data_IF_261842742201
#
_entry.id   IF_261842742201
#
_cell.length_a   1.000
_cell.length_b   1.000
_cell.length_c   1.000
_cell.angle_alpha   90.00
_cell.angle_beta   90.00
_cell.angle_gamma   90.00
#
_symmetry.space_group_name_H-M   'P 1'
#
loop_
_entity.id
_entity.type
_entity.pdbx_description
1 polymer ?
#
# COMPACT_ATOMS: atom_id res chain seq x y z
N UNK A 1 20.85 -4.63 -0.42
CA UNK A 1 21.23 -3.40 -1.36
C UNK A 1 22.04 -3.98 -1.80
N UNK A 2 22.35 -4.23 -3.28
CA UNK A 2 23.90 -4.45 -3.96
C UNK A 2 24.10 -3.41 -4.55
N UNK A 3 25.91 -3.48 -4.99
CA UNK A 3 26.44 -2.44 -5.75
C UNK A 3 26.95 -3.18 -7.09
N UNK A 4 27.13 -2.93 -8.08
CA UNK A 4 28.11 -4.03 -9.05
C UNK A 4 29.05 -2.74 -9.11
N UNK A 5 30.06 -3.14 -8.85
CA UNK A 5 31.64 -2.70 -8.91
C UNK A 5 31.86 -3.12 -10.97
N UNK A 6 31.89 -1.84 -11.59
CA UNK A 6 31.99 -2.25 -13.10
C UNK A 6 33.45 -2.75 -13.55
N UNK A 7 35.24 -2.00 -12.46
CA UNK A 7 35.92 -1.79 -12.54
C UNK A 7 36.57 -3.49 -12.06
N UNK A 8 36.54 -3.83 -10.43
CA UNK A 8 36.74 -5.03 -9.96
C UNK A 8 35.48 -5.85 -10.55
N UNK A 9 34.93 -6.15 -11.18
CA UNK A 9 33.65 -6.89 -11.46
C UNK A 9 33.22 -7.48 -10.48
N UNK A 10 32.72 -6.65 -9.31
CA UNK A 10 32.26 -7.48 -7.82
C UNK A 10 30.73 -6.81 -8.00
N UNK A 11 30.14 -7.85 -6.97
CA UNK A 11 29.06 -7.39 -5.93
C UNK A 11 29.65 -6.83 -4.91
N UNK A 12 29.34 -5.81 -4.61
CA UNK A 12 29.66 -5.19 -3.10
C UNK A 12 28.10 -5.17 -2.57
N UNK A 13 27.50 -5.94 -1.01
CA UNK A 13 26.50 -6.13 -0.55
C UNK A 13 26.47 -5.22 0.97
N UNK A 14 25.26 -4.73 1.28
CA UNK A 14 25.60 -3.85 2.17
C UNK A 14 24.17 -4.07 2.99
N UNK A 15 24.81 -4.99 3.62
CA UNK A 15 23.73 -5.81 4.76
C UNK A 15 23.27 -4.68 5.41
N UNK A 16 23.60 -3.87 6.10
CA UNK A 16 23.39 -2.60 7.66
C UNK A 16 22.05 -1.70 6.80
N UNK A 17 22.29 -1.58 6.20
CA UNK A 17 20.65 -0.67 4.89
C UNK A 17 19.32 -1.55 5.99
N UNK A 18 18.46 -0.63 6.91
CA UNK A 18 17.43 -1.13 7.69
C UNK A 18 16.44 -1.66 6.38
N UNK A 19 15.13 -2.54 6.61
CA UNK A 19 14.06 -2.98 5.67
C UNK A 19 13.52 -1.70 5.68
N UNK A 20 13.28 -1.60 4.52
CA UNK A 20 12.45 -0.32 3.96
C UNK A 20 12.22 0.42 2.59
N UNK A 21 11.27 0.53 2.13
CA UNK A 21 11.79 1.35 0.55
C UNK A 21 12.85 2.60 0.44
N UNK A 22 13.20 2.25 -0.46
CA UNK A 22 14.94 3.14 -1.05
C UNK A 22 14.61 4.37 -2.10
N UNK A 23 15.03 5.23 -2.14
CA UNK A 23 14.42 6.14 -2.70
C UNK A 23 15.73 7.13 -2.59
N UNK A 24 15.90 8.07 -4.11
CA UNK A 24 16.70 8.95 -4.25
C UNK A 24 18.18 8.44 -4.24
N UNK A 25 18.25 6.87 -4.44
CA UNK A 25 19.87 6.87 -4.18
C UNK A 25 20.89 7.52 -5.05
N UNK A 26 22.10 8.01 -4.09
CA UNK A 26 22.84 8.97 -5.28
C UNK A 26 24.38 8.57 -4.69
N UNK A 27 25.55 8.78 -5.84
CA UNK A 27 26.93 8.38 -5.26
C UNK A 27 27.61 9.80 -4.59
N UNK A 28 28.18 9.69 -4.08
CA UNK A 28 28.51 10.94 -4.08
C UNK A 28 30.20 11.06 -4.78
N UNK A 29 31.03 12.07 -5.24
CA UNK A 29 31.60 12.84 -6.14
C UNK A 29 32.83 11.76 -6.20
N UNK A 30 33.44 10.95 -5.50
CA UNK A 30 34.27 10.23 -5.50
C UNK A 30 33.89 8.60 -5.52
N UNK A 31 32.28 8.43 -5.35
CA UNK A 31 31.98 7.23 -5.22
C UNK A 31 32.38 6.31 -3.68
N UNK A 32 32.69 6.60 -2.99
CA UNK A 32 33.56 6.32 -1.85
C UNK A 32 32.18 5.70 -0.65
N UNK A 33 30.97 6.48 -1.23
CA UNK A 33 29.35 6.21 -0.35
C UNK A 33 28.56 6.63 -0.76
N UNK A 34 26.88 6.69 -0.52
CA UNK A 34 25.97 6.62 -1.10
C UNK A 34 25.11 8.00 -0.05
N UNK A 35 23.78 8.75 -0.36
CA UNK A 35 23.40 9.12 0.10
C UNK A 35 21.44 8.60 -0.26
N UNK A 36 20.78 8.21 0.34
CA UNK A 36 19.71 7.81 -0.09
C UNK A 36 18.22 8.04 1.02
N UNK A 37 17.16 7.89 0.60
CA UNK A 37 15.89 8.03 1.23
C UNK A 37 15.54 6.78 1.72
N UNK A 38 14.94 6.90 3.14
CA UNK A 38 14.44 5.53 3.14
C UNK A 38 13.15 5.72 4.09
N UNK A 39 12.11 5.58 3.41
CA UNK A 39 10.66 5.25 3.76
C UNK A 39 10.55 3.82 4.43
N UNK A 40 9.84 3.75 5.66
CA UNK A 40 9.38 3.05 6.21
C UNK A 40 7.69 3.28 6.80
N UNK A 41 7.03 1.96 7.46
CA UNK A 41 5.40 1.82 7.70
C UNK A 41 5.68 3.02 9.15
N UNK A 42 6.52 3.10 10.25
CA UNK A 42 6.66 3.40 11.36
C UNK A 42 7.32 4.87 11.61
N UNK A 43 8.08 5.34 10.08
CA UNK A 43 9.03 6.24 10.05
C UNK A 43 8.72 6.85 8.84
N UNK A 44 8.58 8.14 8.58
CA UNK A 44 8.36 8.85 6.68
C UNK A 44 10.22 8.83 6.52
N UNK A 45 10.09 9.24 5.19
CA UNK A 45 11.05 9.33 4.31
C UNK A 45 12.25 10.31 4.97
N UNK A 46 13.55 9.98 5.46
CA UNK A 46 14.70 10.51 5.70
C UNK A 46 15.54 10.26 5.09
N UNK A 47 16.31 11.20 5.38
CA UNK A 47 18.16 11.17 4.63
C UNK A 47 18.81 9.76 5.48
N UNK A 48 19.47 9.50 4.94
CA UNK A 48 20.91 8.66 5.28
C UNK A 48 21.77 9.03 4.46
N UNK A 49 22.77 9.12 4.67
CA UNK A 49 24.27 8.54 4.29
C UNK A 49 25.01 7.58 5.14
N UNK A 50 26.35 6.38 4.15
CA UNK A 50 26.92 5.56 4.27
C UNK A 50 27.96 5.89 3.35
N UNK A 51 29.06 5.11 3.77
CA UNK A 51 30.24 5.03 3.09
C UNK A 51 29.72 3.20 2.44
N UNK A 52 30.81 2.79 1.78
CA UNK A 52 30.48 1.43 1.39
C UNK A 52 30.87 0.26 2.85
N UNK A 53 31.42 1.25 3.65
CA UNK A 53 31.81 -0.09 4.35
C UNK A 53 31.92 0.23 5.95
N UNK A 54 30.53 1.16 5.59
CA UNK A 54 30.22 1.58 7.10
C UNK A 54 28.87 1.71 7.12
N UNK A 55 28.05 1.50 8.03
CA UNK A 55 26.43 1.81 8.68
C UNK A 55 25.85 2.86 8.14
N UNK A 56 24.58 2.84 7.96
CA UNK A 56 23.99 4.17 7.53
C UNK A 56 23.90 5.30 8.94
N UNK A 57 24.11 6.24 8.38
CA UNK A 57 23.52 7.58 9.33
C UNK A 57 23.04 8.50 8.98
N UNK A 58 21.89 8.31 10.16
CA UNK A 58 20.45 9.33 9.42
C UNK A 58 20.79 10.63 9.40
N UNK A 59 20.16 11.35 8.62
CA UNK A 59 20.46 13.19 8.41
C UNK A 59 19.44 13.93 9.08
N UNK A 60 18.03 13.48 8.76
CA UNK A 60 17.25 14.36 8.97
C UNK A 60 16.22 13.02 9.75
N UNK A 61 15.24 13.74 10.51
CA UNK A 61 13.89 13.13 11.22
C UNK A 61 13.06 14.29 11.12
N UNK A 62 12.29 13.17 10.23
CA UNK A 62 11.17 13.72 9.34
C UNK A 62 9.84 13.48 10.56
N UNK A 63 9.27 12.33 11.68
CA UNK A 63 8.87 12.50 12.09
C UNK A 63 8.75 13.70 13.28
N UNK A 64 7.29 13.71 13.21
CA UNK A 64 6.80 14.74 14.69
C UNK A 64 7.53 14.66 15.55
N UNK A 65 8.32 15.11 16.98
CA UNK A 65 8.59 14.52 17.56
C UNK A 65 7.55 14.46 18.61
N UNK A 66 6.03 14.84 18.46
CA UNK A 66 4.99 14.82 19.72
C UNK A 66 4.28 13.34 19.11
N UNK A 67 5.00 12.38 18.05
CA UNK A 67 4.37 11.35 17.37
C UNK A 67 5.33 10.40 18.42
N UNK A 68 4.57 9.11 19.10
CA UNK A 68 5.50 8.47 19.83
C UNK A 68 5.55 6.97 18.64
N UNK A 69 6.76 6.69 18.13
CA UNK A 69 6.71 5.46 16.64
C UNK A 69 6.67 4.31 17.41
N UNK A 70 6.29 3.60 18.54
CA UNK A 70 6.40 2.65 19.28
C UNK A 70 4.57 2.10 19.02
N UNK A 71 3.69 3.26 19.18
CA UNK A 71 2.30 3.47 19.00
C UNK A 71 2.20 3.18 17.16
N UNK A 72 2.88 2.87 16.23
CA UNK A 72 2.85 2.81 15.01
C UNK A 72 2.81 1.30 14.58
N UNK A 73 1.97 0.97 13.42
CA UNK A 73 2.24 -0.44 12.95
C UNK A 73 2.76 -0.58 11.94
N UNK A 74 3.07 -1.54 11.87
CA UNK A 74 3.70 -2.08 10.26
C UNK A 74 3.18 -3.19 9.80
N UNK A 75 2.68 -2.90 8.12
CA UNK A 75 2.14 -3.60 7.34
C UNK A 75 2.66 -4.91 7.25
N UNK A 76 1.73 -5.98 7.14
CA UNK A 76 2.31 -7.24 6.54
C UNK A 76 1.59 -7.71 4.96
N UNK A 77 2.69 -7.84 4.16
CA UNK A 77 2.06 -8.39 2.99
C UNK A 77 1.19 -9.52 2.69
N UNK A 78 0.04 -9.23 2.43
CA UNK A 78 -0.54 -11.00 2.62
C UNK A 78 -0.82 -11.48 0.67
N UNK A 79 -1.50 -12.39 0.85
CA UNK A 79 -2.29 -13.24 -0.46
C UNK A 79 -3.34 -13.57 -0.06
N UNK A 80 -4.46 -13.48 -0.67
CA UNK A 80 -5.09 -14.58 -0.60
C UNK A 80 -6.54 -14.80 -2.07
N UNK A 81 -6.88 -15.80 -2.52
CA UNK A 81 -7.42 -16.27 -3.18
C UNK A 81 -9.11 -15.44 -3.92
N UNK A 82 -8.97 -14.80 -4.63
CA UNK A 82 -10.37 -14.23 -5.78
C UNK A 82 -11.47 -15.40 -5.99
N UNK A 83 -12.38 -14.43 -6.48
CA UNK A 83 -13.72 -15.59 -6.50
C UNK A 83 -12.93 -15.96 -7.84
N UNK A 84 -12.17 -15.79 -8.19
CA UNK A 84 -11.69 -17.21 -9.49
C UNK A 84 -10.71 -17.18 -9.20
N UNK A 85 -10.18 -17.59 -8.36
CA UNK A 85 -8.81 -18.37 -7.71
C UNK A 85 -7.25 -17.34 -7.86
N UNK A 86 -7.51 -16.67 -8.73
CA UNK A 86 -6.25 -15.87 -9.16
C UNK A 86 -5.71 -14.92 -7.57
N UNK A 87 -4.75 -15.33 -7.07
CA UNK A 87 -4.27 -15.12 -5.66
C UNK A 87 -3.78 -13.04 -5.85
N UNK A 88 -4.60 -12.65 -5.10
CA UNK A 88 -4.59 -11.41 -5.04
C UNK A 88 -3.45 -10.71 -3.96
N UNK A 89 -2.21 -9.77 -4.23
CA UNK A 89 -1.62 -9.09 -3.14
C UNK A 89 -2.52 -8.35 -2.03
N UNK A 90 -2.12 -7.77 -1.27
CA UNK A 90 -2.32 -6.37 -0.42
C UNK A 90 -1.44 -6.55 1.11
N UNK A 91 -1.75 -5.25 1.51
CA UNK A 91 -1.02 -5.01 2.70
C UNK A 91 -1.80 -4.67 3.54
N UNK A 92 -1.86 -5.82 5.01
CA UNK A 92 -2.28 -5.44 5.90
C UNK A 92 -1.92 -4.82 6.81
N UNK A 93 -2.60 -4.05 7.96
CA UNK A 93 -2.70 -3.18 8.69
C UNK A 93 -3.10 -3.63 9.87
N UNK A 94 -2.59 -4.11 11.27
CA UNK A 94 -2.91 -4.57 12.65
C UNK A 94 -3.15 -3.72 13.65
N UNK A 95 -4.14 -2.97 14.26
CA UNK A 95 -4.45 -2.16 15.46
C UNK A 95 -3.75 -2.90 16.81
N UNK A 96 -3.11 -2.54 17.43
CA UNK A 96 -2.47 -3.10 18.52
C UNK A 96 -3.13 -3.82 19.56
N UNK A 97 -4.29 -2.82 19.43
CA UNK A 97 -5.77 -3.47 20.58
C UNK A 97 -6.34 -4.21 20.03
N UNK A 98 -6.67 -5.10 18.69
CA UNK A 98 -6.87 -5.64 18.24
C UNK A 98 -6.49 -7.42 18.61
N UNK A 99 -7.48 -8.04 18.93
CA UNK A 99 -7.81 -9.51 19.60
C UNK A 99 -8.58 -10.02 19.04
N UNK A 100 -8.64 -11.22 19.65
CA UNK A 100 -10.08 -12.00 19.44
C UNK A 100 -11.22 -11.81 20.21
N UNK A 101 -10.55 -11.20 21.49
CA UNK A 101 -11.33 -11.10 22.19
C UNK A 101 -12.21 -9.26 22.10
N UNK A 102 -11.16 -8.56 21.59
CA UNK A 102 -11.69 -7.15 20.90
C UNK A 102 -11.32 -6.90 19.03
N UNK A 103 -12.78 -7.69 18.78
CA UNK A 103 -11.95 -7.32 17.39
C UNK A 103 -11.75 -6.43 16.45
N UNK A 104 -11.46 -5.69 15.94
CA UNK A 104 -11.26 -4.76 15.24
C UNK A 104 -11.86 -4.51 13.96
N UNK A 105 -12.80 -3.27 13.97
CA UNK A 105 -13.71 -3.26 12.77
C UNK A 105 -12.43 -2.63 11.34
N UNK A 106 -12.66 -3.19 10.14
CA UNK A 106 -11.69 -2.92 9.26
C UNK A 106 -12.12 -1.90 7.67
N UNK A 107 -10.88 -1.45 6.97
CA UNK A 107 -11.49 -0.38 5.86
C UNK A 107 -10.60 -1.04 4.91
N UNK A 108 -11.03 -1.53 3.77
CA UNK A 108 -10.76 -2.09 2.51
C UNK A 108 -9.97 -0.56 1.96
N UNK A 109 -9.04 -0.24 1.69
CA UNK A 109 -8.56 0.60 1.01
C UNK A 109 -7.81 0.11 -0.28
N UNK A 110 -8.82 0.78 -1.13
CA UNK A 110 -8.31 0.51 -3.25
C UNK A 110 -7.85 1.96 -3.31
N UNK A 111 -6.33 1.22 -3.88
CA UNK A 111 -5.46 3.05 -4.60
C UNK A 111 -6.26 3.34 -5.77
N UNK A 112 -5.78 4.40 -6.29
CA UNK A 112 -6.34 4.68 -7.93
C UNK A 112 -5.75 4.47 -8.65
N UNK A 113 -5.51 5.03 -9.94
CA UNK A 113 -4.80 4.28 -10.98
C UNK A 113 -5.81 4.66 -12.15
N UNK A 114 -6.14 3.14 -12.84
CA UNK A 114 -6.35 2.20 -12.19
C UNK A 114 -5.00 1.47 -12.17
N UNK A 115 -3.95 1.45 -12.58
CA UNK A 115 -2.57 1.32 -12.65
C UNK A 115 -1.63 1.33 -11.78
N UNK A 116 -2.49 1.50 -10.49
CA UNK A 116 -1.49 2.11 -9.49
C UNK A 116 -0.86 0.81 -8.52
N UNK A 117 -0.52 0.83 -7.57
CA UNK A 117 -0.15 -0.13 -6.63
C UNK A 117 -0.15 0.61 -5.23
N UNK A 118 -0.83 -0.29 -4.14
CA UNK A 118 -0.54 0.11 -2.62
C UNK A 118 1.13 -0.78 -2.29
N UNK A 119 1.57 0.42 -1.73
CA UNK A 119 3.14 -0.26 -1.14
C UNK A 119 3.50 0.02 0.10
N UNK A 120 4.27 -0.61 1.32
CA UNK A 120 4.68 -0.84 1.90
C UNK A 120 5.51 0.74 2.45
N UNK A 121 5.07 1.86 3.42
CA UNK A 121 5.63 2.92 4.07
C UNK A 121 4.96 3.77 4.77
N UNK A 122 5.42 5.29 5.10
CA UNK A 122 4.40 5.62 6.03
C UNK A 122 3.21 6.53 5.44
N UNK A 123 2.26 6.19 5.71
CA UNK A 123 1.13 6.87 5.79
C UNK A 123 0.51 7.38 6.67
N UNK A 124 0.60 8.79 7.20
CA UNK A 124 0.06 9.55 8.47
C UNK A 124 -1.47 8.71 8.49
N UNK A 125 -2.18 8.75 7.85
CA UNK A 125 -3.77 8.45 7.83
C UNK A 125 -4.13 7.01 7.92
N UNK A 126 -3.08 6.12 7.13
CA UNK A 126 -2.89 4.32 8.02
C UNK A 126 -2.48 4.83 9.36
N UNK A 127 -1.57 5.18 9.82
CA UNK A 127 -1.76 4.91 11.38
C UNK A 127 -2.34 5.68 12.29
N UNK A 128 -2.75 6.81 11.70
CA UNK A 128 -4.19 7.58 12.33
C UNK A 128 -5.48 6.71 12.92
N UNK A 129 -5.78 5.88 11.17
CA UNK A 129 -6.69 4.65 11.41
C UNK A 129 -6.85 3.81 12.48
N UNK A 130 -5.43 3.39 12.04
CA UNK A 130 -4.86 2.08 13.15
C UNK A 130 -5.05 2.25 14.78
N UNK A 131 -4.31 3.66 14.83
CA UNK A 131 -4.60 4.60 16.18
C UNK A 131 -5.87 4.57 16.84
N UNK A 132 -7.03 4.61 16.10
CA UNK A 132 -8.02 4.98 16.31
C UNK A 132 -8.86 3.21 16.14
N UNK A 133 -7.87 1.91 16.08
CA UNK A 133 -8.58 0.61 16.11
C UNK A 133 -9.04 0.48 15.35
N UNK A 134 -8.71 0.83 14.02
CA UNK A 134 -9.02 0.35 12.53
C UNK A 134 -8.43 -0.78 12.09
N UNK A 135 -8.66 -1.51 11.82
CA UNK A 135 -7.30 -2.68 10.42
C UNK A 135 -7.60 -2.01 9.23
N UNK A 136 -6.01 -1.90 8.39
CA UNK A 136 -6.46 -1.34 7.48
C UNK A 136 -5.92 -2.24 6.14
N UNK A 137 -6.58 -2.55 4.89
CA UNK A 137 -5.69 -3.61 4.01
C UNK A 137 -6.11 -2.50 3.04
N UNK A 138 -4.47 -2.49 2.43
CA UNK A 138 -4.72 -1.82 0.83
C UNK A 138 -4.49 -2.85 0.09
N UNK A 139 -5.52 -3.43 -0.53
CA UNK A 139 -5.70 -3.92 -1.62
C UNK A 139 -4.61 -3.81 -3.06
N UNK A 140 -4.49 -4.46 -3.59
CA UNK A 140 -3.30 -4.67 -5.27
C UNK A 140 -4.47 -5.48 -5.90
N UNK A 141 -5.44 -5.15 -6.37
CA UNK A 141 -6.47 -5.60 -7.33
C UNK A 141 -5.62 -6.15 -8.53
N UNK A 142 -6.44 -6.88 -9.47
CA UNK A 142 -5.92 -7.26 -10.65
C UNK A 142 -5.84 -5.77 -11.22
N UNK A 143 -4.75 -5.62 -12.45
CA UNK A 143 -4.49 -4.47 -12.85
C UNK A 143 -3.61 -3.64 -12.03
N UNK A 144 -3.12 -3.54 -11.03
CA UNK A 144 -2.13 -3.26 -10.28
C UNK A 144 -0.76 -3.48 -10.89
N UNK A 145 -0.14 -2.20 -10.90
CA UNK A 145 1.78 -1.96 -11.26
C UNK A 145 2.02 -3.10 -10.39
N UNK A 146 3.32 -3.43 -10.87
CA UNK A 146 4.91 -4.24 -9.31
C UNK A 146 4.28 -5.50 -9.74
N UNK A 147 2.98 -6.01 -10.13
CA UNK A 147 3.19 -7.83 -10.39
C UNK A 147 3.27 -8.26 -11.33
N UNK A 148 4.81 -7.72 -12.83
CA UNK A 148 4.44 -8.18 -14.07
C UNK A 148 2.97 -7.55 -14.69
N UNK A 149 3.48 -7.59 -16.33
CA UNK A 149 3.14 -7.17 -16.95
C UNK A 149 1.38 -7.92 -17.46
N UNK A 150 1.64 -9.30 -17.17
CA UNK A 150 0.43 -10.09 -17.21
C UNK A 150 -1.02 -10.02 -15.90
N UNK A 151 -0.14 -9.85 -14.94
CA UNK A 151 -1.29 -9.12 -13.64
C UNK A 151 -1.92 -7.94 -13.94
N UNK A 152 -0.87 -7.03 -14.42
CA UNK A 152 -1.35 -5.75 -14.92
C UNK A 152 -2.47 -5.46 -16.08
N UNK A 153 -2.63 -6.68 -17.10
CA UNK A 153 -3.61 -6.45 -18.02
C UNK A 153 -4.93 -7.05 -18.03
N UNK A 154 -5.00 -7.31 -16.38
CA UNK A 154 -6.37 -8.55 -15.62
C UNK A 154 -6.98 -7.82 -15.97
N UNK A 155 -7.00 -6.42 -15.73
CA UNK A 155 -8.63 -5.57 -15.85
C UNK A 155 -8.89 -4.93 -16.90
N UNK A 156 -7.77 -5.16 -18.09
CA UNK A 156 -8.14 -4.50 -19.72
C UNK A 156 -9.71 -4.64 -20.02
N UNK A 157 -10.34 -3.46 -20.33
CA UNK A 157 -11.57 -3.65 -20.49
C UNK A 157 -12.90 -4.11 -19.91
N UNK A 158 -12.12 -4.61 -18.59
CA UNK A 158 -12.93 -5.05 -17.30
C UNK A 158 -13.20 -4.42 -16.25
N UNK A 159 -12.78 -2.72 -16.36
CA UNK A 159 -12.66 -1.76 -14.90
C UNK A 159 -14.01 -1.80 -14.58
N UNK A 160 -14.67 -2.41 -12.93
CA UNK A 160 -15.39 -2.14 -12.52
C UNK A 160 -16.18 -3.34 -12.51
N UNK A 161 -15.58 -4.50 -12.90
CA UNK A 161 -16.02 -6.10 -13.11
C UNK A 161 -15.00 -6.84 -12.66
N UNK A 162 -13.91 -7.32 -13.09
CA UNK A 162 -13.30 -8.19 -12.77
C UNK A 162 -12.19 -7.75 -11.32
N UNK A 163 -11.87 -6.30 -11.62
CA UNK A 163 -10.81 -5.85 -9.90
C UNK A 163 -12.24 -5.48 -9.46
N UNK A 164 -13.24 -5.24 -9.27
CA UNK A 164 -14.35 -5.16 -8.59
C UNK A 164 -14.50 -6.53 -7.74
N UNK A 165 -14.71 -7.83 -8.27
CA UNK A 165 -14.27 -8.86 -8.03
C UNK A 165 -13.50 -9.26 -6.86
N UNK A 166 -12.30 -8.68 -7.12
CA UNK A 166 -11.28 -8.56 -6.16
C UNK A 166 -11.74 -7.64 -4.90
N UNK A 167 -12.14 -6.91 -4.99
CA UNK A 167 -12.55 -5.93 -3.53
C UNK A 167 -13.44 -6.48 -2.62
N UNK A 168 -14.67 -6.93 -3.57
CA UNK A 168 -15.81 -7.80 -3.12
C UNK A 168 -15.07 -8.82 -2.00
N UNK A 169 -14.20 -9.62 -2.79
CA UNK A 169 -13.99 -11.24 -2.35
C UNK A 169 -12.97 -11.03 -0.95
N UNK A 170 -12.13 -9.71 -0.97
CA UNK A 170 -11.57 -9.38 0.33
C UNK A 170 -11.84 -9.22 1.44
N UNK A 171 -13.25 -8.76 1.26
CA UNK A 171 -14.54 -8.79 2.82
C UNK A 171 -14.20 -10.11 3.25
N UNK A 172 -14.51 -11.44 2.73
CA UNK A 172 -14.69 -12.65 3.08
C UNK A 172 -12.50 -12.99 3.79
N UNK A 173 -12.36 -12.67 3.16
CA UNK A 173 -10.84 -13.24 3.34
C UNK A 173 -10.48 -12.19 4.76
N UNK A 174 -10.81 -10.75 4.61
CA UNK A 174 -10.83 -10.13 6.17
C UNK A 174 -11.58 -10.91 7.34
N UNK A 175 -12.79 -11.32 6.87
CA UNK A 175 -13.79 -11.91 8.28
C UNK A 175 -13.21 -13.01 8.57
N UNK A 176 -12.05 -13.83 7.60
CA UNK A 176 -11.87 -14.92 8.36
C UNK A 176 -10.90 -14.51 9.21
N UNK A 177 -10.36 -13.72 9.52
CA UNK A 177 -9.46 -13.52 10.65
C UNK A 177 -10.34 -12.88 12.13
N UNK A 178 -9.72 -13.91 13.31
CA UNK A 178 -10.53 -13.74 14.44
C UNK A 178 -10.46 -12.62 15.27
N UNK A 179 -9.59 -11.95 14.90
CA UNK A 179 -9.39 -10.39 15.38
C UNK A 179 -9.88 -9.12 14.50
N UNK A 180 -10.37 -9.94 13.81
CA UNK A 180 -11.57 -8.57 12.58
C UNK A 180 -12.61 -9.18 13.05
N UNK A 181 -13.55 -7.75 13.41
CA UNK A 181 -15.36 -7.74 13.26
C UNK A 181 -15.87 -7.88 11.73
N UNK A 182 -16.25 -9.14 10.81
CA UNK A 182 -16.31 -9.47 10.13
C UNK A 182 -18.05 -8.46 9.61
N UNK A 183 -18.63 -8.03 10.73
CA UNK A 183 -19.99 -7.22 10.83
C UNK A 183 -19.56 -5.73 10.41
N UNK A 184 -18.18 -5.31 10.33
CA UNK A 184 -18.22 -4.03 10.25
C UNK A 184 -16.54 -3.50 9.26
N UNK A 185 -17.05 -4.32 7.95
CA UNK A 185 -15.90 -3.96 7.26
C UNK A 185 -16.43 -2.91 5.83
N UNK A 186 -16.18 -1.47 5.89
CA UNK A 186 -16.08 -0.71 5.29
C UNK A 186 -15.64 -0.86 3.84
N UNK A 187 -14.99 0.48 2.93
CA UNK A 187 -14.50 0.39 1.67
C UNK A 187 -14.32 1.92 1.63
N UNK A 188 -12.72 2.27 1.33
CA UNK A 188 -12.09 3.70 1.11
C UNK A 188 -11.40 3.45 0.11
N UNK A 189 -11.44 4.44 -1.14
CA UNK A 189 -10.56 4.89 -2.05
C UNK A 189 -10.61 6.20 -2.56
N UNK A 190 -9.22 6.83 -3.26
CA UNK A 190 -9.73 8.03 -4.04
C UNK A 190 -9.09 8.11 -5.58
N UNK A 191 -9.83 8.72 -6.23
CA UNK A 191 -9.46 9.05 -7.45
C UNK A 191 -10.24 7.62 -8.51
N UNK A 192 -9.33 6.46 -9.17
CA UNK A 192 -10.40 5.15 -9.52
C UNK A 192 -10.37 4.30 -8.48
N UNK A 193 -10.00 4.70 -7.19
CA UNK A 193 -10.29 3.54 -5.84
C UNK A 193 -11.69 4.32 -5.53
N UNK A 194 -11.81 5.62 -5.77
CA UNK A 194 -13.14 6.35 -5.39
C UNK A 194 -14.04 5.50 -6.40
N UNK A 195 -14.19 5.09 -7.16
CA UNK A 195 -15.38 4.96 -8.40
C UNK A 195 -15.49 3.47 -7.85
N UNK A 196 -14.19 2.33 -7.84
CA UNK A 196 -14.32 1.52 -7.25
C UNK A 196 -14.96 1.53 -5.53
N UNK A 197 -15.87 2.57 -5.19
CA UNK A 197 -16.24 2.61 -3.97
C UNK A 197 -17.56 3.19 -4.36
N UNK A 198 -17.75 3.55 -5.02
CA UNK A 198 -19.03 3.85 -5.70
C UNK A 198 -19.70 2.89 -6.65
N UNK A 199 -18.85 1.90 -7.24
CA UNK A 199 -19.17 0.71 -7.80
C UNK A 199 -19.65 -0.52 -7.13
N UNK A 200 -19.13 -0.70 -5.51
CA UNK A 200 -19.09 -1.27 -4.54
C UNK A 200 -20.41 -1.54 -4.18
N UNK A 201 -20.82 0.14 -3.84
CA UNK A 201 -22.12 0.25 -3.14
C UNK A 201 -23.21 0.08 -3.79
N UNK A 202 -23.05 0.57 -5.62
CA UNK A 202 -24.17 0.60 -6.53
C UNK A 202 -24.37 -0.36 -6.95
N UNK A 203 -23.46 -1.96 -6.89
CA UNK A 203 -23.34 -3.14 -7.88
C UNK A 203 -23.23 -4.19 -6.65
N UNK A 204 -22.86 -3.96 -5.92
CA UNK A 204 -23.25 -4.86 -4.19
C UNK A 204 -23.13 -4.35 -2.87
N UNK A 205 -24.09 -3.76 -3.06
CA UNK A 205 -24.40 -3.11 -2.02
C UNK A 205 -24.85 -3.69 -0.43
N UNK A 206 -24.91 -5.17 -0.61
CA UNK A 206 -24.44 -5.62 0.89
C UNK A 206 -23.62 -5.89 1.33
N UNK A 207 -22.22 -6.12 0.47
CA UNK A 207 -21.21 -6.19 1.12
C UNK A 207 -20.39 -5.39 1.83
N UNK A 208 -20.27 -3.95 1.64
CA UNK A 208 -19.30 -3.25 2.77
C UNK A 208 -20.51 -2.34 3.73
N UNK A 209 -20.55 -2.36 4.35
CA UNK A 209 -21.35 -1.58 5.80
C UNK A 209 -20.94 0.21 5.84
N UNK A 210 -19.86 0.75 4.88
CA UNK A 210 -19.87 1.89 5.06
C UNK A 210 -18.41 2.01 3.85
N UNK A 211 -18.83 3.17 3.08
CA UNK A 211 -18.05 3.60 1.73
C UNK A 211 -17.84 4.78 1.87
N UNK A 212 -16.40 5.58 2.26
CA UNK A 212 -15.58 6.82 1.41
C UNK A 212 -15.12 6.89 0.46
N UNK A 213 -15.91 7.62 -0.29
CA UNK A 213 -15.24 8.03 -1.79
C UNK A 213 -15.08 9.23 -1.60
N UNK A 214 -13.32 9.42 -2.40
CA UNK A 214 -12.45 10.56 -2.07
C UNK A 214 -12.34 10.78 -3.36
N UNK A 215 -12.93 12.19 -3.77
CA UNK A 215 -13.59 12.06 -5.13
C UNK A 215 -13.25 11.47 -6.68
N UNK A 216 -14.00 10.15 -6.35
CA UNK A 216 -13.83 9.14 -7.32
C UNK A 216 -14.87 9.88 -8.39
N UNK A 217 -14.06 8.89 -9.72
CA UNK A 217 -14.43 8.87 -11.10
C UNK A 217 -16.03 8.36 -10.50
N UNK A 218 -16.87 9.33 -11.05
CA UNK A 218 -19.00 8.84 -10.82
C UNK A 218 -19.24 8.97 -12.22
N UNK A 219 -18.77 9.41 -12.87
CA UNK A 219 -19.46 9.55 -14.80
C UNK A 219 -18.14 9.26 -15.67
N UNK A 220 -17.77 8.03 -16.08
CA UNK A 220 -16.65 7.59 -17.06
C UNK A 220 -16.88 8.66 -18.57
N UNK A 221 -17.78 8.93 -19.22
CA UNK A 221 -18.15 9.71 -20.14
C UNK A 221 -17.70 11.18 -20.16
N UNK A 222 -18.34 11.81 -19.07
CA UNK A 222 -17.85 12.76 -18.75
C UNK A 222 -16.03 13.01 -18.65
N UNK A 223 -15.37 12.15 -17.64
CA UNK A 223 -14.12 11.93 -17.50
C UNK A 223 -13.74 11.80 -18.58
N UNK A 224 -13.91 10.77 -19.87
CA UNK A 224 -12.98 10.50 -20.73
C UNK A 224 -12.89 11.78 -21.39
N UNK A 225 -14.16 12.68 -21.77
CA UNK A 225 -14.54 13.89 -22.72
C UNK A 225 -13.51 14.80 -22.18
N UNK A 226 -13.03 14.95 -20.91
CA UNK A 226 -12.13 16.21 -20.61
C UNK A 226 -10.79 15.44 -20.36
N UNK A 227 -10.49 14.24 -20.45
CA UNK A 227 -8.84 13.99 -20.62
C UNK A 227 -8.36 14.35 -21.70
N UNK A 228 -7.40 15.26 -21.42
CA UNK A 228 -6.47 16.36 -22.81
C UNK A 228 -6.20 15.07 -23.62
N UNK A 229 -6.05 15.33 -25.05
CA UNK A 229 -5.22 14.26 -25.70
C UNK A 229 -3.54 14.05 -25.33
N UNK A 230 -3.47 13.17 -24.85
CA UNK A 230 -1.86 12.47 -25.10
C UNK A 230 -1.20 12.95 -26.55
#
# INVERSE_FOLDING_TARGET
VTIFDEEEKRIVELESIPVGDLAQVRFNRDESGIAFGLNRDVAPNDLFYMTLDSSPKRLTNALNPSIDSEHMVEGVVVRFPSYDGLEIPGILYRPIQASKENPSPALVWVHGGPGGQSRKGYSPTIQHLASHGYAVFQINNRGSSGYGKTFYHLDDLKHGEADLGDVVASKGFLAGYDWIDGQRIGIIGGSYGGYMVAAALAFRPDVFDVGINIFGVTNWLRTLESIPPW
#
